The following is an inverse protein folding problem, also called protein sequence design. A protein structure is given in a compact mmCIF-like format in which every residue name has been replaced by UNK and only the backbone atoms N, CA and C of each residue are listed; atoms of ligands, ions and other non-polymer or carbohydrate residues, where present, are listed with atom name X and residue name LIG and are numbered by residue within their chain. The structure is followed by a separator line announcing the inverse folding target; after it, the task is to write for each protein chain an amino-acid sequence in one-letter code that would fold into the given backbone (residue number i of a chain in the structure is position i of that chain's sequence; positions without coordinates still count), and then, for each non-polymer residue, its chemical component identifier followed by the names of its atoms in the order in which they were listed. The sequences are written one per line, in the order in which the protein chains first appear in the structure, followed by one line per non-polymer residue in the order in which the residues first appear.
data_IF_236669272596
#
_entry.id   IF_236669272596
#
_cell.length_a   1.000
_cell.length_b   1.000
_cell.length_c   1.000
_cell.angle_alpha   90.00
_cell.angle_beta   90.00
_cell.angle_gamma   90.00
#
_symmetry.space_group_name_H-M   'P 1'
#
loop_
_entity.id
_entity.type
_entity.pdbx_description
1 polymer ?
#
# COMPACT_ATOMS: atom_id res chain seq x y z
N UNK A 1 9.42 -0.11 17.70
CA UNK A 1 10.20 -0.91 17.02
C UNK A 1 9.76 -1.19 15.69
N UNK A 2 10.62 -2.04 15.06
CA UNK A 2 10.32 -2.41 13.56
C UNK A 2 10.37 -4.03 13.52
N UNK A 3 9.68 -4.89 12.97
CA UNK A 3 8.72 -6.30 12.85
C UNK A 3 9.49 -6.80 11.18
N UNK A 4 10.33 -7.41 11.08
CA UNK A 4 10.36 -8.10 9.68
C UNK A 4 10.21 -9.40 9.80
N UNK A 5 9.84 -10.13 9.11
CA UNK A 5 9.20 -11.55 8.59
C UNK A 5 9.48 -11.97 7.23
N UNK A 6 10.38 -12.90 7.67
CA UNK A 6 11.17 -13.99 6.73
C UNK A 6 10.35 -14.19 5.63
N UNK A 7 10.67 -14.80 4.80
CA UNK A 7 9.47 -15.42 2.83
C UNK A 7 9.20 -16.76 3.80
N UNK A 8 9.90 -17.46 4.56
CA UNK A 8 9.61 -19.15 4.93
C UNK A 8 8.62 -18.75 6.13
N UNK A 9 8.77 -17.96 6.80
CA UNK A 9 7.79 -17.51 8.37
C UNK A 9 6.53 -17.73 8.18
N UNK A 10 6.35 -18.57 9.25
CA UNK A 10 4.79 -19.06 9.35
C UNK A 10 4.04 -18.44 10.70
N UNK A 11 3.59 -17.35 10.93
CA UNK A 11 3.04 -16.64 11.91
C UNK A 11 1.98 -16.78 12.54
N UNK A 12 1.87 -17.51 13.70
CA UNK A 12 -0.06 -17.32 13.86
C UNK A 12 -0.26 -16.72 15.63
N UNK A 13 -0.55 -15.64 15.64
CA UNK A 13 -0.01 -14.83 16.46
C UNK A 13 -0.74 -13.19 16.28
N UNK A 14 -1.46 -12.48 17.27
CA UNK A 14 -1.48 -10.97 17.51
C UNK A 14 -0.38 -10.20 17.70
N UNK A 15 -0.02 -9.94 16.20
CA UNK A 15 1.43 -9.24 16.17
C UNK A 15 1.02 -7.68 16.12
N UNK A 16 1.89 -7.24 17.38
CA UNK A 16 1.87 -5.20 17.17
C UNK A 16 3.19 -4.59 17.43
N UNK A 17 3.44 -3.86 16.20
CA UNK A 17 4.70 -3.13 16.30
C UNK A 17 4.11 -1.73 15.55
N UNK A 18 5.58 -1.09 15.16
CA UNK A 18 5.73 0.72 14.56
C UNK A 18 5.26 0.01 13.14
N UNK A 19 6.38 -0.27 12.85
CA UNK A 19 6.34 -0.77 11.35
C UNK A 19 6.66 -2.08 11.34
N UNK A 20 5.84 -2.46 9.93
CA UNK A 20 6.00 -4.57 9.68
C UNK A 20 6.18 -4.44 8.28
N UNK A 21 7.19 -5.43 8.15
CA UNK A 21 7.86 -5.59 6.82
C UNK A 21 7.56 -7.37 6.88
N UNK A 22 6.70 -7.53 5.99
CA UNK A 22 6.02 -8.95 5.50
C UNK A 22 6.27 -9.47 4.17
N UNK A 23 6.80 -10.76 4.44
CA UNK A 23 7.57 -11.24 2.90
C UNK A 23 7.07 -13.02 3.26
N UNK A 24 6.49 -13.11 4.52
CA UNK A 24 5.88 -14.47 4.78
C UNK A 24 4.68 -14.86 5.11
N UNK A 25 4.51 -15.89 5.84
CA UNK A 25 2.70 -16.12 6.18
C UNK A 25 2.51 -15.40 7.24
N UNK A 26 0.90 -14.84 7.55
CA UNK A 26 0.82 -14.58 9.00
C UNK A 26 -0.55 -14.84 9.02
N UNK A 27 -1.21 -15.53 9.96
CA UNK A 27 -2.36 -15.40 10.19
C UNK A 27 -3.25 -14.97 11.31
N UNK A 28 -3.65 -13.93 11.50
CA UNK A 28 -4.73 -13.25 13.24
C UNK A 28 -4.51 -11.91 12.98
N UNK A 29 -4.45 -11.44 13.85
CA UNK A 29 -4.69 -9.72 13.71
C UNK A 29 -3.51 -9.06 14.27
N UNK A 30 -2.86 -8.08 12.88
CA UNK A 30 -1.73 -7.39 12.89
C UNK A 30 -2.48 -5.90 13.36
N UNK A 31 -1.54 -5.27 13.97
CA UNK A 31 -1.53 -4.09 14.59
C UNK A 31 -0.37 -3.26 14.07
N UNK A 32 -0.04 -2.58 13.33
CA UNK A 32 1.23 -1.55 12.97
C UNK A 32 0.60 -0.05 13.17
N UNK A 33 1.48 0.44 13.76
CA UNK A 33 0.86 2.01 14.44
C UNK A 33 1.46 3.17 13.65
N UNK A 34 2.61 2.70 12.92
CA UNK A 34 3.17 3.58 11.76
C UNK A 34 2.76 3.22 10.66
N UNK A 35 3.30 1.95 9.66
CA UNK A 35 3.24 1.77 8.68
C UNK A 35 3.37 0.14 8.36
N UNK A 36 2.85 -0.60 7.73
CA UNK A 36 2.82 -1.69 7.18
C UNK A 36 3.34 -1.94 5.58
N UNK A 37 4.22 -2.56 5.61
CA UNK A 37 4.78 -3.30 3.89
C UNK A 37 4.37 -4.87 3.86
N UNK A 38 4.02 -4.54 3.03
CA UNK A 38 3.62 -6.55 2.34
C UNK A 38 4.08 -6.90 1.14
N UNK A 39 5.49 -7.62 1.16
CA UNK A 39 6.39 -7.86 -0.39
C UNK A 39 5.84 -9.32 -0.68
N UNK A 40 6.04 -9.54 -1.93
CA UNK A 40 5.85 -11.02 -2.69
C UNK A 40 6.93 -11.89 -1.97
N UNK A 41 6.62 -12.97 -1.46
CA UNK A 41 5.23 -13.46 -1.39
C UNK A 41 4.20 -14.04 -0.37
N UNK A 42 4.35 -12.49 0.35
CA UNK A 42 3.31 -12.84 1.88
C UNK A 42 1.99 -13.15 1.50
N UNK A 43 1.58 -13.86 2.19
CA UNK A 43 0.24 -14.18 2.61
C UNK A 43 -0.27 -14.07 4.36
N UNK A 44 -1.36 -12.46 3.85
CA UNK A 44 -2.03 -12.49 5.21
C UNK A 44 -3.59 -12.84 5.23
N UNK A 45 -3.46 -13.44 6.14
CA UNK A 45 -4.65 -14.06 6.52
C UNK A 45 -5.63 -13.76 7.82
N UNK A 46 -6.69 -12.67 7.98
CA UNK A 46 -6.67 -11.96 9.57
C UNK A 46 -7.67 -10.08 9.48
N UNK A 47 -7.33 -10.02 10.18
CA UNK A 47 -7.34 -8.74 10.44
C UNK A 47 -5.93 -7.84 11.03
N UNK A 48 -6.15 -6.73 10.05
CA UNK A 48 -4.72 -5.65 10.33
C UNK A 48 -5.67 -4.30 10.00
N UNK A 49 -4.67 -3.81 10.91
CA UNK A 49 -5.04 -2.00 11.50
C UNK A 49 -3.87 -1.67 11.51
N UNK A 50 -3.92 -0.76 10.29
CA UNK A 50 -2.56 0.31 10.16
C UNK A 50 -2.88 1.81 9.67
N UNK A 51 -2.35 2.85 9.56
CA UNK A 51 -2.51 4.13 9.41
C UNK A 51 -1.73 4.41 7.94
N UNK A 52 -1.21 3.22 7.72
CA UNK A 52 -0.24 3.30 6.16
C UNK A 52 0.04 2.08 5.73
N UNK A 53 -0.23 1.41 4.67
CA UNK A 53 -0.61 0.00 4.04
C UNK A 53 0.23 0.06 2.81
N UNK A 54 1.75 -0.74 2.09
CA UNK A 54 1.60 -0.61 1.14
C UNK A 54 2.09 -1.72 0.53
N UNK A 55 1.54 -2.39 -0.43
CA UNK A 55 1.56 -3.90 -1.02
C UNK A 55 2.51 -3.93 -2.59
N UNK A 56 3.62 -4.74 -2.37
CA UNK A 56 3.78 -4.86 -3.25
C UNK A 56 3.11 -6.30 -4.12
N UNK A 57 3.39 -6.57 -5.73
CA UNK A 57 2.64 -7.05 -7.15
C UNK A 57 3.01 -8.84 -6.46
N UNK A 58 1.67 -9.82 -6.27
CA UNK A 58 2.49 -10.54 -5.47
C UNK A 58 1.75 -11.52 -4.53
N UNK A 59 1.57 -10.36 -3.52
CA UNK A 59 0.84 -10.45 -2.42
C UNK A 59 -0.33 -11.28 -2.14
N UNK A 60 -1.15 -11.73 -1.27
CA UNK A 60 -2.03 -12.46 -1.00
C UNK A 60 -2.87 -11.88 0.48
N UNK A 61 -3.70 -10.89 0.24
CA UNK A 61 -4.24 -10.24 1.44
C UNK A 61 -6.14 -11.13 1.52
N UNK A 62 -6.09 -11.61 2.48
CA UNK A 62 -7.57 -12.40 2.83
C UNK A 62 -8.25 -11.89 4.33
N UNK A 63 -8.85 -10.83 4.04
CA UNK A 63 -9.35 -10.67 5.77
C UNK A 63 -10.42 -9.39 5.92
N UNK A 64 -9.75 -8.54 6.64
CA UNK A 64 -10.12 -7.14 7.29
C UNK A 64 -9.07 -6.35 7.34
N UNK A 65 -9.42 -5.43 6.79
CA UNK A 65 -8.67 -4.22 6.98
C UNK A 65 -9.15 -2.80 7.63
N UNK A 66 -8.64 -2.28 8.35
CA UNK A 66 -8.90 -1.15 9.32
C UNK A 66 -7.85 -0.08 9.36
N UNK A 67 -8.19 0.99 8.56
CA UNK A 67 -7.11 2.41 8.35
C UNK A 67 -7.58 3.05 9.54
N UNK A 68 -6.46 3.02 10.65
CA UNK A 68 -6.45 3.77 11.59
C UNK A 68 -5.82 5.23 11.24
N UNK A 69 -6.80 5.97 10.56
CA UNK A 69 -6.06 7.70 10.52
C UNK A 69 -5.46 8.17 11.73
N UNK A 70 -4.06 8.21 11.77
CA UNK A 70 -3.65 8.77 12.44
C UNK A 70 -2.78 10.14 12.05
N UNK A 71 -3.58 11.45 12.08
CA UNK A 71 -3.00 12.61 11.09
C UNK A 71 -1.62 13.18 11.28
N UNK A 72 -0.65 12.30 9.97
CA UNK A 72 0.40 12.81 9.68
C UNK A 72 0.14 13.28 7.93
N UNK A 73 0.78 14.80 7.70
CA UNK A 73 0.63 15.23 6.92
C UNK A 73 1.23 14.83 5.51
N UNK A 74 0.36 14.37 3.90
CA UNK A 74 0.61 13.69 2.99
C UNK A 74 1.58 14.90 2.89
N UNK A 75 2.91 14.30 2.71
CA UNK A 75 3.94 15.33 2.12
C UNK A 75 3.37 15.41 0.24
N UNK A 76 2.79 16.38 -0.17
CA UNK A 76 2.70 17.03 -1.54
C UNK A 76 3.83 17.16 -2.27
N UNK A 77 4.55 15.99 -2.35
CA UNK A 77 5.73 16.15 -3.28
C UNK A 77 4.85 16.48 -4.78
N UNK A 78 4.90 17.35 -5.54
CA UNK A 78 4.95 18.13 -6.88
C UNK A 78 3.36 18.16 -7.15
N UNK A 79 3.53 19.80 -7.51
CA UNK A 79 1.84 20.22 -8.13
C UNK A 79 2.25 19.49 -9.62
N UNK A 80 1.45 18.68 -9.98
CA UNK A 80 1.34 18.42 -11.67
C UNK A 80 0.42 19.43 -12.03
N UNK A 81 1.02 20.55 -12.72
CA UNK A 81 0.38 21.43 -13.37
C UNK A 81 -0.98 20.89 -14.54
N UNK A 82 -2.03 21.64 -14.07
CA UNK A 82 -2.99 21.36 -15.12
C UNK A 82 -2.30 21.34 -16.73
N UNK A 83 -1.84 20.50 -17.22
CA UNK A 83 -2.07 20.98 -18.88
C UNK A 83 -3.66 21.03 -19.17
N UNK A 84 -4.64 21.62 -19.29
CA UNK A 84 -5.90 21.46 -19.86
C UNK A 84 -5.60 23.05 -20.89
N UNK A 85 -5.26 22.15 -22.20
CA UNK A 85 -5.74 23.13 -23.93
C UNK A 85 -5.69 22.68 -24.46
N UNK A 86 -7.14 22.12 -25.35
CA UNK A 86 -7.39 21.68 -26.34
C UNK A 86 -7.24 22.85 -27.42
N UNK A 87 -6.35 22.43 -28.40
CA UNK A 87 -5.95 22.71 -29.58
C UNK A 87 -5.44 21.46 -30.73
N UNK A 88 -6.98 20.94 -31.13
CA UNK A 88 -6.99 20.32 -31.86
C UNK A 88 -6.85 21.37 -33.33
N UNK A 89 -5.37 21.02 -34.59
CA UNK A 89 -5.39 21.69 -35.66
C UNK A 89 -6.66 22.14 -36.52
N UNK A 90 -7.16 23.06 -37.00
CA UNK A 90 -8.21 23.37 -38.14
C UNK A 90 -7.22 22.41 -39.35
N UNK A 91 -7.71 21.19 -39.77
CA UNK A 91 -7.10 20.57 -40.53
C UNK A 91 -7.65 21.31 -42.11
N UNK A 92 -7.14 21.99 -42.61
CA UNK A 92 -7.06 22.87 -44.15
C UNK A 92 -6.84 21.60 -45.13
N UNK A 93 -8.14 20.93 -45.58
CA UNK A 93 -8.23 19.77 -46.53
C UNK A 93 -8.28 20.89 -48.01
N UNK A 94 -7.14 21.23 -48.29
CA UNK A 94 -7.04 21.88 -49.90
C UNK A 94 -7.10 20.69 -50.47
N UNK A 95 -8.00 20.52 -51.67
CA UNK A 95 -7.81 19.65 -52.84
C UNK A 95 -8.49 20.53 -54.15
N UNK A 96 -7.51 20.11 -55.16
CA UNK A 96 -7.73 20.95 -56.25
C UNK A 96 -9.02 20.93 -56.88
#
# INVERSE_FOLDING_TARGET
GILLVGEDAVLNAKVTAGTIVCKGKITGDITAREKMKLRAPAVINGGVTTPMLSMEEGVSFNGTLEMEQQARPVHKDLPLHSVGTGTEPPVRRLTV
#
